data_IF_985712474057
#
_entry.id   IF_985712474057
#
_cell.length_a   1.000
_cell.length_b   1.000
_cell.length_c   1.000
_cell.angle_alpha   90.00
_cell.angle_beta   90.00
_cell.angle_gamma   90.00
#
_symmetry.space_group_name_H-M   'P 1'
#
loop_
_entity.id
_entity.type
_entity.pdbx_description
1 polymer ?
#
# COMPACT_ATOMS: atom_id res chain seq x y z
N UNK A 1 28.23 35.12 -12.70
CA UNK A 1 27.70 34.83 -11.48
C UNK A 1 27.21 33.11 -11.70
N UNK A 2 28.21 32.42 -11.32
CA UNK A 2 28.75 30.99 -11.43
C UNK A 2 27.65 30.61 -10.15
N UNK A 3 26.74 30.01 -10.12
CA UNK A 3 25.82 29.06 -9.10
C UNK A 3 26.58 27.78 -9.08
N UNK A 4 27.75 27.76 -7.39
CA UNK A 4 28.13 26.85 -7.39
C UNK A 4 27.17 25.73 -7.37
N UNK A 5 27.05 24.91 -8.16
CA UNK A 5 26.88 23.04 -7.97
C UNK A 5 27.00 22.39 -6.60
N UNK A 6 26.16 22.76 -5.44
CA UNK A 6 26.84 22.58 -3.91
C UNK A 6 26.31 20.78 -4.14
N UNK A 7 27.57 19.82 -4.09
CA UNK A 7 27.18 18.44 -3.73
C UNK A 7 26.83 17.98 -2.74
N UNK A 8 25.69 17.44 -1.99
CA UNK A 8 25.61 17.54 -0.78
C UNK A 8 25.77 15.97 -0.81
N UNK A 9 27.21 15.52 -0.19
CA UNK A 9 27.48 14.39 0.79
C UNK A 9 26.07 13.98 1.60
N UNK A 10 25.40 13.09 1.79
CA UNK A 10 24.51 12.68 2.48
C UNK A 10 25.31 11.26 3.10
N UNK A 11 25.93 11.65 4.20
CA UNK A 11 26.45 10.82 5.29
C UNK A 11 25.31 9.57 5.70
N UNK A 12 25.31 8.30 5.60
CA UNK A 12 24.79 7.46 5.76
C UNK A 12 24.70 7.45 7.28
N UNK A 13 23.45 8.15 8.11
CA UNK A 13 23.78 6.92 9.17
C UNK A 13 23.76 6.05 9.97
N UNK A 14 24.67 5.52 11.00
CA UNK A 14 25.00 3.87 11.25
C UNK A 14 23.21 3.38 12.10
N UNK A 15 23.44 2.91 10.87
CA UNK A 15 21.84 2.46 11.32
C UNK A 15 21.71 0.92 11.37
N UNK A 16 21.26 0.81 12.58
CA UNK A 16 20.42 -0.84 13.12
C UNK A 16 20.11 -1.04 11.64
N UNK A 17 20.05 -2.87 11.43
CA UNK A 17 19.24 -3.50 10.46
C UNK A 17 18.15 -2.84 10.34
N UNK A 18 17.24 -2.93 8.97
CA UNK A 18 15.90 -2.22 8.86
C UNK A 18 14.87 -3.05 9.05
N UNK A 19 15.70 -4.57 8.86
CA UNK A 19 14.44 -5.68 8.80
C UNK A 19 15.24 -6.69 9.55
N UNK A 20 14.99 -7.64 10.03
CA UNK A 20 15.65 -9.12 10.32
C UNK A 20 16.27 -9.66 9.09
N UNK A 21 16.10 -9.00 8.11
CA UNK A 21 16.43 -9.62 6.85
C UNK A 21 16.68 -8.36 5.99
N UNK A 22 18.58 -8.72 6.12
CA UNK A 22 19.33 -7.92 5.14
C UNK A 22 18.74 -7.20 3.72
N UNK A 23 18.18 -8.55 3.04
CA UNK A 23 17.67 -8.70 1.63
C UNK A 23 16.56 -7.20 0.94
N UNK A 24 15.61 -7.08 2.04
CA UNK A 24 14.91 -6.36 2.19
C UNK A 24 15.23 -4.45 2.34
N UNK A 25 16.72 -4.95 3.19
CA UNK A 25 16.81 -3.23 3.27
C UNK A 25 17.95 -2.78 2.02
N UNK A 26 18.66 -3.88 1.32
CA UNK A 26 19.64 -3.27 0.53
C UNK A 26 18.19 -2.81 -1.13
N UNK A 27 16.88 -3.67 -0.67
CA UNK A 27 15.54 -3.42 -1.90
C UNK A 27 15.05 -1.75 -1.59
N UNK A 28 15.09 -1.61 -0.54
CA UNK A 28 14.59 -0.24 -0.21
C UNK A 28 15.77 0.61 0.08
N UNK A 29 16.84 0.51 0.17
CA UNK A 29 17.58 1.60 -0.06
C UNK A 29 17.97 1.94 -1.39
N UNK A 30 17.73 1.00 -2.90
CA UNK A 30 17.80 0.90 -4.19
C UNK A 30 16.46 1.79 -4.34
N UNK A 31 15.33 1.32 -3.66
CA UNK A 31 13.91 2.21 -4.29
C UNK A 31 14.22 3.93 -4.12
N UNK A 32 14.53 3.92 -2.83
CA UNK A 32 15.44 5.46 -1.76
C UNK A 32 15.97 6.45 -2.74
N UNK A 33 16.99 5.61 -2.58
CA UNK A 33 18.38 6.56 -3.76
C UNK A 33 18.07 6.85 -5.19
N UNK A 34 16.76 5.94 -5.50
CA UNK A 34 16.34 6.93 -7.25
C UNK A 34 15.81 8.16 -6.99
N UNK A 35 15.37 8.54 -6.03
CA UNK A 35 14.49 9.73 -5.92
C UNK A 35 15.73 11.16 -5.17
N UNK A 36 17.24 10.45 -5.27
CA UNK A 36 18.25 11.10 -5.30
C UNK A 36 19.29 11.40 -6.62
N UNK A 37 19.22 10.58 -7.75
CA UNK A 37 19.35 11.09 -8.53
C UNK A 37 18.47 11.40 -9.92
N UNK A 38 19.00 12.25 -10.37
CA UNK A 38 18.38 13.40 -11.76
C UNK A 38 18.37 12.62 -12.89
N UNK A 39 19.47 11.55 -13.25
CA UNK A 39 18.68 10.82 -14.36
C UNK A 39 18.31 9.78 -14.30
N UNK A 40 17.64 9.17 -13.37
CA UNK A 40 16.70 8.05 -12.69
C UNK A 40 15.13 8.81 -13.83
N UNK A 41 14.57 7.91 -14.10
CA UNK A 41 13.12 8.20 -15.12
C UNK A 41 11.71 7.60 -14.06
N UNK A 42 11.10 8.24 -14.36
CA UNK A 42 9.66 7.80 -13.33
C UNK A 42 9.39 6.11 -13.80
N UNK A 43 9.66 5.78 -15.26
CA UNK A 43 9.72 4.31 -15.05
C UNK A 43 10.74 3.50 -14.24
N UNK A 44 11.83 3.92 -14.35
CA UNK A 44 12.63 3.28 -13.40
C UNK A 44 11.93 3.04 -11.86
N UNK A 45 11.95 4.46 -11.11
CA UNK A 45 11.42 4.47 -10.35
C UNK A 45 10.17 3.33 -9.55
N UNK A 46 9.29 3.22 -10.45
CA UNK A 46 8.11 2.18 -10.57
C UNK A 46 8.62 0.84 -10.72
N UNK A 47 9.27 0.61 -11.13
CA UNK A 47 9.94 -0.82 -11.28
C UNK A 47 10.53 -0.94 -10.42
N UNK A 48 11.07 -0.20 -9.24
CA UNK A 48 11.88 -0.56 -8.08
C UNK A 48 10.86 -0.43 -6.73
N UNK A 49 9.88 0.42 -7.23
CA UNK A 49 8.65 0.88 -6.08
C UNK A 49 8.03 -0.55 -5.88
N UNK A 50 7.76 -1.67 -7.43
CA UNK A 50 7.19 -2.98 -7.81
C UNK A 50 8.23 -4.11 -7.09
N UNK A 51 9.50 -4.07 -7.32
CA UNK A 51 10.28 -4.72 -6.90
C UNK A 51 10.53 -4.49 -5.11
N UNK A 52 10.29 -3.52 -4.68
CA UNK A 52 10.03 -3.32 -3.14
C UNK A 52 9.40 -4.09 -2.97
N UNK A 53 7.89 -3.57 -3.26
CA UNK A 53 6.26 -4.49 -2.92
C UNK A 53 6.23 -5.88 -2.83
N UNK A 54 6.73 -6.46 -3.91
CA UNK A 54 7.12 -7.40 -4.29
C UNK A 54 7.70 -8.33 -3.16
N UNK A 55 9.03 -7.73 -2.73
CA UNK A 55 9.81 -8.39 -1.93
C UNK A 55 9.18 -8.17 -0.29
N UNK A 56 8.67 -7.37 -0.23
CA UNK A 56 8.13 -6.97 1.23
C UNK A 56 6.93 -7.74 1.14
N UNK A 57 6.37 -8.48 0.38
CA UNK A 57 4.93 -8.85 0.05
C UNK A 57 4.86 -10.67 0.54
N UNK A 58 6.01 -11.24 -0.39
CA UNK A 58 6.77 -12.39 -0.63
C UNK A 58 7.31 -12.74 0.65
N UNK A 59 7.90 -11.58 1.78
CA UNK A 59 8.71 -11.39 2.74
C UNK A 59 7.58 -12.15 4.10
N UNK A 60 6.42 -11.17 4.17
CA UNK A 60 5.87 -11.67 5.29
C UNK A 60 4.35 -11.92 4.60
N UNK A 61 4.12 -12.34 3.70
CA UNK A 61 3.38 -13.48 3.03
C UNK A 61 3.12 -14.30 2.45
N UNK A 62 4.36 -15.20 2.61
CA UNK A 62 5.18 -15.63 2.18
C UNK A 62 4.15 -17.51 1.66
N UNK A 63 4.31 -18.01 0.40
CA UNK A 63 3.17 -19.37 -0.07
C UNK A 63 3.43 -20.31 0.82
N UNK A 64 4.47 -20.60 1.72
CA UNK A 64 4.90 -21.68 2.57
C UNK A 64 3.18 -21.80 3.59
N UNK A 65 2.76 -20.45 4.06
CA UNK A 65 1.46 -19.83 4.93
C UNK A 65 0.35 -20.08 3.88
N UNK A 66 0.19 -20.08 2.65
CA UNK A 66 -0.82 -20.07 2.12
C UNK A 66 -1.15 -19.02 1.13
N UNK A 67 0.00 -18.00 1.06
CA UNK A 67 -0.44 -17.12 0.34
C UNK A 67 0.29 -16.61 -0.83
N UNK A 68 -0.55 -15.95 -2.09
CA UNK A 68 -0.21 -15.92 -3.12
C UNK A 68 -0.73 -14.02 -3.80
N UNK A 69 0.60 -13.66 -4.66
CA UNK A 69 0.37 -12.49 -4.97
C UNK A 69 -0.12 -12.31 -5.98
N UNK A 70 -1.29 -11.32 -6.61
CA UNK A 70 -1.88 -10.72 -8.06
C UNK A 70 -1.31 -10.08 -7.99
N UNK A 71 -0.75 -9.53 -9.49
CA UNK A 71 -0.66 -7.97 -9.44
C UNK A 71 -1.77 -7.47 -10.09
N UNK A 72 -2.42 -6.26 -10.03
CA UNK A 72 -3.33 -5.45 -10.55
C UNK A 72 -3.15 -4.07 -10.80
N UNK A 73 -3.21 -4.05 -12.13
CA UNK A 73 -2.74 -2.35 -12.77
C UNK A 73 -3.51 -1.34 -11.97
N UNK A 74 -5.00 -1.94 -11.41
CA UNK A 74 -6.37 -0.73 -10.92
C UNK A 74 -7.00 0.06 -12.26
N UNK A 75 -6.92 -0.34 -13.57
CA UNK A 75 -7.05 -0.13 -14.75
C UNK A 75 -8.37 0.64 -14.69
N UNK A 76 -9.66 0.28 -14.04
CA UNK A 76 -11.06 0.84 -13.65
C UNK A 76 -10.72 2.66 -12.78
N UNK A 77 -9.81 2.53 -11.79
CA UNK A 77 -9.45 3.78 -11.25
C UNK A 77 -8.31 4.49 -11.79
N UNK A 78 -7.34 3.78 -12.73
CA UNK A 78 -6.13 4.60 -13.20
C UNK A 78 -6.43 5.57 -14.84
N UNK A 79 -7.69 4.75 -15.16
CA UNK A 79 -8.38 5.58 -16.22
C UNK A 79 -8.55 6.93 -16.27
N UNK A 80 -8.81 7.70 -14.90
CA UNK A 80 -9.02 8.97 -14.74
C UNK A 80 -7.79 9.69 -14.66
N UNK A 81 -6.78 8.84 -13.98
CA UNK A 81 -5.59 9.01 -13.08
C UNK A 81 -5.92 9.88 -11.55
N UNK A 82 -4.88 10.28 -11.27
CA UNK A 82 -5.00 10.56 -9.75
C UNK A 82 -4.93 11.38 -9.73
N UNK A 83 -5.13 12.43 -8.64
CA UNK A 83 -4.64 13.85 -7.63
C UNK A 83 -4.80 13.91 -6.53
N UNK A 84 -3.64 13.86 -6.30
CA UNK A 84 -2.44 12.75 -4.68
C UNK A 84 -2.18 13.77 -4.03
N UNK A 85 -2.01 14.80 -4.12
CA UNK A 85 -1.58 15.63 -3.24
C UNK A 85 -1.49 17.42 -3.40
N UNK A 86 -2.02 17.72 -1.98
CA UNK A 86 -2.67 19.42 -2.47
C UNK A 86 -1.56 20.12 -1.85
N UNK A 87 -0.70 21.39 -2.79
CA UNK A 87 -0.15 22.14 -1.99
C UNK A 87 -0.77 23.47 -2.27
N UNK A 88 -1.14 24.45 -1.32
CA UNK A 88 -1.44 25.43 -1.46
C UNK A 88 -0.56 26.57 -2.05
N UNK A 89 -0.77 27.38 -3.31
CA UNK A 89 0.37 28.22 -3.75
C UNK A 89 -0.27 29.53 -4.23
N UNK A 90 -0.11 30.59 -3.20
CA UNK A 90 -0.27 31.50 -2.50
C UNK A 90 -0.48 32.02 -3.60
N UNK A 91 -2.41 32.59 -4.09
CA UNK A 91 -2.88 33.32 -5.41
C UNK A 91 -3.13 32.04 -6.51
N UNK A 92 -2.55 30.85 -6.19
CA UNK A 92 -3.80 30.04 -7.16
C UNK A 92 -4.64 29.06 -6.31
N UNK A 93 -4.59 28.81 -5.33
CA UNK A 93 -5.35 28.21 -4.66
C UNK A 93 -4.47 26.76 -4.26
N UNK A 94 -5.04 25.89 -3.56
CA UNK A 94 -4.70 24.17 -3.29
C UNK A 94 -4.45 24.05 -5.56
N UNK A 95 -3.47 23.01 -5.37
CA UNK A 95 -2.81 22.36 -6.45
C UNK A 95 -2.86 21.09 -6.31
N UNK A 96 -3.53 20.16 -7.31
CA UNK A 96 -3.42 18.48 -6.87
C UNK A 96 -2.65 18.17 -7.60
N UNK A 97 -1.80 17.11 -7.74
CA UNK A 97 -0.90 16.73 -8.40
C UNK A 97 -1.36 15.26 -9.09
N UNK A 98 -1.58 15.20 -10.60
CA UNK A 98 -1.85 14.36 -11.55
C UNK A 98 -0.61 13.02 -11.54
N UNK A 99 -0.68 11.85 -11.23
CA UNK A 99 0.02 10.69 -11.15
C UNK A 99 -0.69 9.94 -12.78
N UNK A 100 0.05 9.38 -13.97
CA UNK A 100 -0.48 9.06 -14.92
C UNK A 100 -0.83 7.50 -14.53
N UNK A 101 -2.11 6.89 -15.27
CA UNK A 101 -2.88 5.32 -14.89
C UNK A 101 -1.46 4.50 -14.88
N UNK A 102 -0.17 4.89 -15.82
CA UNK A 102 1.13 3.51 -15.97
C UNK A 102 2.06 3.95 -14.71
N UNK A 103 1.75 4.64 -13.99
CA UNK A 103 2.68 4.85 -12.68
C UNK A 103 2.09 4.41 -11.65
N UNK A 104 0.76 3.70 -11.70
CA UNK A 104 -0.01 3.59 -10.65
C UNK A 104 -0.08 1.90 -10.89
N UNK A 105 0.26 1.17 -9.67
CA UNK A 105 0.29 -0.57 -9.92
C UNK A 105 -0.34 -1.12 -8.68
N UNK A 106 -0.03 -2.35 -8.23
CA UNK A 106 -0.46 -2.92 -7.13
C UNK A 106 -0.88 -4.25 -6.58
N UNK A 107 -1.22 -4.81 -5.86
CA UNK A 107 -0.98 -5.97 -5.74
C UNK A 107 -1.89 -6.82 -4.66
N UNK A 108 -2.94 -7.71 -4.53
CA UNK A 108 -3.91 -8.30 -3.83
C UNK A 108 -2.92 -9.67 -3.81
N UNK A 109 -3.14 -9.77 -1.97
CA UNK A 109 -2.49 -10.88 -1.01
C UNK A 109 -3.79 -11.52 -1.33
N UNK A 110 -3.45 -12.80 -1.68
CA UNK A 110 -4.45 -13.54 -1.45
C UNK A 110 -4.10 -14.50 -0.67
N UNK A 111 -4.90 -15.22 -0.11
CA UNK A 111 -4.39 -16.74 0.65
C UNK A 111 -5.93 -17.49 0.37
N UNK A 112 -5.13 -18.97 0.53
CA UNK A 112 -6.06 -20.01 0.14
C UNK A 112 -6.54 -21.03 1.93
N UNK A 113 -7.40 -21.12 1.76
CA UNK A 113 -7.88 -21.87 3.22
C UNK A 113 -8.55 -23.01 2.81
N UNK A 114 -7.93 -23.93 3.42
CA UNK A 114 -8.18 -25.77 3.36
C UNK A 114 -9.07 -25.33 4.46
N UNK A 115 -10.86 -25.89 4.05
CA UNK A 115 -11.84 -26.27 4.98
C UNK A 115 -12.03 -27.74 4.79
N UNK A 116 -11.67 -27.94 5.90
CA UNK A 116 -12.06 -29.14 6.34
C UNK A 116 -13.26 -29.97 6.84
N UNK A 117 -14.51 -30.58 6.54
CA UNK A 117 -15.28 -30.58 7.10
C UNK A 117 -16.06 -32.40 6.54
N UNK A 118 -15.43 -33.01 5.71
CA UNK A 118 -15.97 -33.71 5.25
C UNK A 118 -14.58 -34.72 4.24
N UNK A 119 -13.18 -34.15 4.06
CA UNK A 119 -12.00 -34.58 3.48
C UNK A 119 -12.66 -33.97 1.71
N UNK A 120 -13.33 -33.31 1.07
CA UNK A 120 -13.32 -32.86 -0.02
C UNK A 120 -12.32 -31.53 0.53
N UNK A 121 -11.10 -31.11 -0.42
CA UNK A 121 -10.44 -29.77 0.78
C UNK A 121 -10.18 -28.94 -0.86
N UNK A 122 -11.09 -28.26 -1.04
CA UNK A 122 -11.15 -27.43 -2.22
C UNK A 122 -10.62 -26.01 -1.48
N UNK A 123 -9.96 -25.96 -2.07
CA UNK A 123 -9.08 -24.64 -1.48
C UNK A 123 -9.87 -23.45 -1.68
N UNK A 124 -10.25 -22.60 -0.97
CA UNK A 124 -11.56 -21.59 -1.34
C UNK A 124 -9.79 -20.29 -1.27
N UNK A 125 -10.37 -19.59 -2.40
CA UNK A 125 -8.59 -18.32 -2.24
C UNK A 125 -9.10 -17.25 -2.09
N UNK A 126 -9.22 -16.38 -0.75
CA UNK A 126 -10.06 -14.63 -0.43
C UNK A 126 -8.59 -14.30 -0.34
N UNK A 127 -9.07 -13.38 -0.65
CA UNK A 127 -8.07 -11.85 -0.91
C UNK A 127 -8.42 -11.11 0.85
N UNK A 128 -6.85 -11.21 1.05
CA UNK A 128 -6.75 -10.87 2.32
C UNK A 128 -6.07 -9.06 2.69
N UNK A 129 -4.97 -9.21 1.90
CA UNK A 129 -4.84 -7.75 2.07
C UNK A 129 -4.84 -6.82 0.40
N UNK A 130 -4.11 -5.35 0.34
CA UNK A 130 -3.91 -5.10 -0.69
C UNK A 130 -3.03 -3.93 -0.60
N UNK A 131 -1.80 -3.94 -1.32
CA UNK A 131 -1.12 -2.93 -1.64
C UNK A 131 -0.97 -2.19 -2.70
N UNK A 132 -0.95 -1.04 -2.46
CA UNK A 132 -1.27 0.08 -4.04
C UNK A 132 0.30 0.88 -4.02
N UNK A 133 0.67 1.06 -5.49
CA UNK A 133 1.85 1.76 -5.74
C UNK A 133 1.16 3.02 -6.39
N UNK A 134 1.89 4.32 -6.16
CA UNK A 134 1.82 5.50 -6.88
C UNK A 134 2.89 5.99 -6.58
N UNK A 135 4.02 6.09 -7.90
CA UNK A 135 5.28 6.40 -8.22
C UNK A 135 5.32 7.52 -9.09
N UNK A 136 5.78 8.64 -8.50
CA UNK A 136 6.12 10.32 -9.05
C UNK A 136 7.21 10.77 -8.26
N UNK A 137 7.65 12.22 -9.11
CA UNK A 137 9.00 12.30 -8.26
C UNK A 137 8.90 13.74 -8.72
N UNK A 138 7.26 14.60 -7.97
CA UNK A 138 7.18 15.52 -8.15
C UNK A 138 7.49 16.52 -8.94
N UNK A 139 8.33 16.24 -10.17
CA UNK A 139 9.18 17.27 -11.18
C UNK A 139 7.86 17.98 -11.95
N UNK A 140 6.67 18.27 -12.10
CA UNK A 140 5.43 18.49 -12.46
C UNK A 140 4.86 19.26 -12.02
N UNK A 141 5.33 19.75 -10.62
CA UNK A 141 5.00 20.79 -9.36
C UNK A 141 3.78 21.87 -10.44
N UNK A 142 4.51 22.77 -11.61
CA UNK A 142 4.15 23.46 -12.39
C UNK A 142 1.90 23.41 -13.30
N UNK A 143 2.19 21.69 -13.35
CA UNK A 143 0.85 21.10 -14.46
C UNK A 143 0.02 20.46 -13.16
N UNK A 144 -0.08 21.30 -12.29
CA UNK A 144 -0.89 20.27 -11.03
C UNK A 144 -2.12 21.31 -11.75
N UNK A 145 -3.10 20.46 -11.17
CA UNK A 145 -4.50 20.56 -11.09
C UNK A 145 -5.58 21.48 -9.91
N UNK A 146 -6.37 22.18 -10.43
CA UNK A 146 -7.08 22.90 -9.40
C UNK A 146 -7.91 21.95 -8.72
N UNK A 147 -8.36 20.80 -9.06
CA UNK A 147 -9.50 19.29 -8.39
C UNK A 147 -8.76 18.01 -8.92
N UNK A 148 -9.05 17.44 -7.60
CA UNK A 148 -8.81 15.82 -7.80
C UNK A 148 -10.06 15.35 -7.32
N UNK A 149 -10.32 14.38 -8.21
CA UNK A 149 -12.11 13.75 -7.94
C UNK A 149 -11.35 12.68 -6.61
N UNK A 150 -10.33 12.12 -6.88
CA UNK A 150 -9.62 11.15 -5.85
C UNK A 150 -9.32 11.05 -4.42
N UNK A 151 -8.95 10.83 -3.24
CA UNK A 151 -8.07 11.17 -2.48
C UNK A 151 -7.08 9.54 -2.88
N UNK A 152 -5.64 10.30 -2.18
CA UNK A 152 -4.90 8.79 -1.81
C UNK A 152 -5.38 7.62 -1.78
N UNK A 153 -6.16 7.61 -0.59
CA UNK A 153 -6.84 6.56 0.02
C UNK A 153 -7.67 5.46 -0.47
N UNK A 154 -8.12 6.48 -1.31
CA UNK A 154 -9.67 5.76 -2.35
C UNK A 154 -8.97 4.91 -3.17
N UNK A 155 -7.36 4.83 -3.43
CA UNK A 155 -7.04 3.67 -4.06
C UNK A 155 -7.34 2.73 -3.75
N UNK A 156 -6.46 2.39 -2.47
CA UNK A 156 -6.20 1.32 -2.00
C UNK A 156 -7.75 0.71 -1.29
N UNK A 157 -8.49 1.64 -0.66
CA UNK A 157 -10.36 1.68 -0.56
C UNK A 157 -11.11 1.06 -1.17
N UNK A 158 -11.14 1.93 -2.74
CA UNK A 158 -12.02 2.26 -3.51
C UNK A 158 -11.53 1.01 -4.14
N UNK A 159 -10.54 0.37 -4.44
CA UNK A 159 -10.21 -1.03 -5.12
C UNK A 159 -10.39 -2.28 -4.64
N UNK A 160 -10.05 -2.35 -2.84
CA UNK A 160 -11.36 -2.87 -1.83
C UNK A 160 -12.61 -3.07 -2.03
N UNK A 161 -13.13 -2.10 -1.87
CA UNK A 161 -14.55 -1.93 -1.61
C UNK A 161 -15.00 -2.10 -3.58
N UNK A 162 -14.79 -1.97 -4.23
CA UNK A 162 -15.72 -2.07 -5.50
C UNK A 162 -14.82 -3.14 -6.59
N UNK A 163 -13.26 -3.83 -6.34
CA UNK A 163 -13.39 -4.42 -7.34
C UNK A 163 -13.00 -6.07 -6.41
N UNK A 164 -13.28 -6.37 -5.65
CA UNK A 164 -13.09 -7.49 -4.71
C UNK A 164 -14.66 -7.76 -4.98
N UNK A 165 -15.62 -7.30 -5.34
CA UNK A 165 -17.16 -7.61 -5.66
C UNK A 165 -17.81 -7.40 -4.68
N UNK A 166 -17.17 -6.22 -3.54
CA UNK A 166 -18.43 -6.48 -2.42
C UNK A 166 -18.09 -7.69 -1.30
N UNK A 167 -16.77 -8.42 -1.44
CA UNK A 167 -16.81 -9.76 -0.86
C UNK A 167 -16.29 -9.70 0.50
N UNK A 168 -15.38 -8.48 0.60
CA UNK A 168 -14.62 -8.12 1.61
C UNK A 168 -15.84 -6.95 2.36
N UNK A 169 -15.91 -7.25 3.88
CA UNK A 169 -16.57 -5.88 4.84
C UNK A 169 -15.45 -5.59 5.67
N UNK A 170 -14.52 -5.81 6.11
CA UNK A 170 -13.23 -5.31 6.69
C UNK A 170 -11.71 -5.90 6.25
N UNK A 171 -11.20 -4.55 5.62
CA UNK A 171 -9.96 -5.53 5.36
C UNK A 171 -8.74 -4.07 5.77
N UNK A 172 -7.52 -4.64 5.72
CA UNK A 172 -6.08 -3.71 5.58
C UNK A 172 -5.50 -3.36 4.12
N UNK A 173 -4.97 -2.37 3.88
CA UNK A 173 -4.49 -1.43 2.71
C UNK A 173 -3.03 -0.99 2.86
N UNK A 174 -2.36 -1.05 2.28
CA UNK A 174 -0.83 -0.70 1.96
C UNK A 174 -1.06 0.10 0.70
N UNK A 175 -0.45 2.01 0.84
CA UNK A 175 -0.12 2.42 0.01
C UNK A 175 1.78 2.79 0.13
N UNK A 176 1.88 2.54 -1.00
CA UNK A 176 3.35 2.96 -1.66
C UNK A 176 3.46 4.53 -2.00
N UNK A 177 3.64 5.47 -1.78
CA UNK A 177 3.45 6.93 -2.52
C UNK A 177 4.45 7.62 -2.83
N UNK A 178 5.84 7.21 -3.66
CA UNK A 178 7.12 8.36 -3.52
C UNK A 178 7.77 7.73 -2.64
N UNK A 179 8.60 8.48 -1.61
CA UNK A 179 9.47 7.97 -0.89
C UNK A 179 8.47 7.52 0.98
N UNK A 180 7.03 7.47 0.40
CA UNK A 180 6.00 7.29 1.18
C UNK A 180 5.57 5.81 1.70
N UNK A 181 5.78 4.97 3.13
CA UNK A 181 4.85 4.08 3.05
C UNK A 181 3.35 4.49 3.77
N UNK A 182 2.14 3.89 3.58
CA UNK A 182 1.25 4.71 4.47
C UNK A 182 0.16 3.33 4.34
N UNK A 183 -1.00 3.03 5.32
CA UNK A 183 -1.25 2.04 5.66
C UNK A 183 -2.62 2.53 6.16
N UNK A 184 -4.05 1.72 5.36
CA UNK A 184 -5.55 1.96 5.57
C UNK A 184 -5.91 0.63 5.82
N UNK A 185 -7.01 0.83 6.82
CA UNK A 185 -8.22 0.11 7.03
C UNK A 185 -9.41 0.73 6.27
N UNK A 186 -10.28 -0.88 5.61
CA UNK A 186 -11.28 -0.89 4.85
C UNK A 186 -12.74 -1.30 6.08
N UNK A 187 -13.50 -0.85 5.93
CA UNK A 187 -14.11 -0.99 6.87
C UNK A 187 -15.67 -0.39 6.25
N UNK A 188 -16.69 -1.80 5.57
CA UNK A 188 -17.68 -1.73 5.40
C UNK A 188 -19.23 -1.50 6.38
N UNK A 189 -19.35 -0.52 7.15
CA UNK A 189 -20.68 -0.51 7.80
C UNK A 189 -21.88 -0.74 7.37
N UNK A 190 -22.32 -0.62 6.53
CA UNK A 190 -23.63 -0.73 5.37
C UNK A 190 -23.47 -0.82 4.07
N UNK A 191 -24.40 -1.51 3.50
CA UNK A 191 -24.46 -1.84 2.14
C UNK A 191 -23.66 -0.70 1.38
N UNK A 192 -24.21 0.20 1.50
CA UNK A 192 -24.36 2.02 0.69
C UNK A 192 -23.04 2.54 1.13
N UNK A 193 -22.82 2.39 2.46
CA UNK A 193 -21.12 3.14 2.94
C UNK A 193 -19.78 2.17 2.29
N UNK A 194 -19.74 2.74 0.98
CA UNK A 194 -18.18 2.09 0.76
C UNK A 194 -17.15 3.33 1.02
N UNK A 195 -17.46 4.18 1.82
CA UNK A 195 -16.21 5.39 2.04
C UNK A 195 -15.18 5.21 2.83
N UNK A 196 -14.25 5.41 2.51
CA UNK A 196 -12.64 5.11 3.39
C UNK A 196 -13.18 5.53 4.69
N UNK A 197 -12.47 4.67 5.76
CA UNK A 197 -12.24 5.55 7.04
C UNK A 197 -10.41 5.37 6.72
N UNK A 198 -10.02 6.88 6.82
CA UNK A 198 -8.67 6.77 7.07
C UNK A 198 -8.58 6.35 8.81
N UNK A 199 -7.93 5.07 9.20
CA UNK A 199 -7.77 4.94 10.49
C UNK A 199 -6.83 5.50 11.21
N UNK A 200 -7.27 6.33 11.85
CA UNK A 200 -6.22 7.12 12.71
C UNK A 200 -5.64 6.11 13.81
N UNK A 201 -5.06 5.53 13.60
CA UNK A 201 -3.94 4.63 13.92
C UNK A 201 -3.71 5.90 15.71
N UNK A 202 -4.21 5.44 16.73
CA UNK A 202 -4.39 5.58 17.75
C UNK A 202 -3.88 7.84 17.65
N UNK A 203 -4.63 8.69 18.16
CA UNK A 203 -4.59 10.07 18.56
C UNK A 203 -3.12 10.49 18.12
N UNK A 204 -2.24 10.91 17.60
CA UNK A 204 -1.08 11.00 17.33
C UNK A 204 0.16 9.97 16.75
N UNK A 205 -0.36 8.82 15.97
CA UNK A 205 0.85 7.93 15.21
C UNK A 205 0.14 8.73 13.72
N UNK A 206 1.36 8.61 13.20
CA UNK A 206 1.28 8.71 11.68
C UNK A 206 1.20 7.05 10.75
N UNK A 207 0.00 7.67 10.29
CA UNK A 207 -0.66 6.56 9.14
C UNK A 207 0.36 6.88 7.85
N UNK A 208 1.16 7.11 7.89
CA UNK A 208 2.35 7.34 6.36
C UNK A 208 4.02 7.13 7.46
N UNK A 209 4.70 6.59 6.88
CA UNK A 209 6.09 6.63 7.43
C UNK A 209 6.88 7.26 6.18
N UNK A 210 7.95 8.01 6.43
CA UNK A 210 8.74 8.31 5.32
C UNK A 210 9.72 6.62 5.02
N UNK A 211 9.62 6.71 3.73
CA UNK A 211 10.85 5.19 3.78
C UNK A 211 12.00 6.15 3.97
N UNK A 212 12.47 6.57 5.05
CA UNK A 212 13.93 6.93 5.79
C UNK A 212 14.08 5.48 6.83
N UNK A 213 15.48 5.41 6.91
CA UNK A 213 15.87 4.01 7.56
C UNK A 213 15.67 3.86 9.15
N UNK A 214 15.35 4.98 9.97
CA UNK A 214 14.89 5.35 11.04
C UNK A 214 13.83 4.82 11.14
N UNK A 215 12.37 4.10 10.01
CA UNK A 215 11.18 4.20 10.35
C UNK A 215 11.13 2.69 9.71
N UNK A 216 11.96 2.50 9.89
CA UNK A 216 11.80 1.31 9.14
C UNK A 216 11.30 -0.48 9.99
N UNK A 217 11.72 -0.28 11.05
CA UNK A 217 11.37 -1.35 12.32
C UNK A 217 9.81 -0.81 12.59
N UNK A 218 9.32 0.21 12.44
CA UNK A 218 8.12 0.78 12.71
C UNK A 218 7.02 0.02 11.27
N UNK A 219 7.93 0.21 9.80
CA UNK A 219 7.13 -0.64 8.73
C UNK A 219 7.54 -2.01 8.67
N UNK A 220 8.24 -2.81 9.50
CA UNK A 220 8.61 -4.38 9.83
C UNK A 220 7.07 -4.77 11.08
N UNK A 221 6.88 -3.79 11.36
CA UNK A 221 6.00 -4.39 12.45
C UNK A 221 4.81 -4.07 12.01
N UNK A 222 4.17 -3.04 11.23
CA UNK A 222 3.20 -2.76 10.99
C UNK A 222 3.06 -4.51 9.93
N UNK A 223 3.80 -4.70 8.95
CA UNK A 223 3.62 -5.91 7.32
C UNK A 223 3.43 -6.81 8.54
N UNK A 224 4.61 -7.37 9.36
CA UNK A 224 3.65 -8.57 10.54
C UNK A 224 2.66 -8.61 11.15
N UNK A 225 2.20 -7.34 11.97
CA UNK A 225 0.98 -7.06 12.04
C UNK A 225 -0.23 -7.34 11.58
N UNK A 226 0.13 -6.89 10.11
CA UNK A 226 -0.95 -6.90 8.99
C UNK A 226 -1.15 -8.43 8.29
N UNK A 227 -0.32 -9.59 8.44
CA UNK A 227 -0.23 -10.48 8.07
C UNK A 227 -0.77 -11.64 9.17
N UNK A 228 -0.32 -11.22 10.42
CA UNK A 228 -1.67 -11.41 10.96
C UNK A 228 -3.15 -11.05 11.19
N UNK A 229 -3.48 -10.00 10.79
CA UNK A 229 -4.70 -9.86 11.05
C UNK A 229 -6.10 -9.99 11.05
N UNK A 230 -7.02 -10.00 11.17
CA UNK A 230 -8.51 -10.31 10.74
C UNK A 230 -8.95 -10.06 9.40
N UNK A 231 -9.59 -10.54 8.39
CA UNK A 231 -10.35 -9.99 7.29
C UNK A 231 -11.45 -10.86 7.42
N UNK A 232 -12.74 -9.55 7.69
CA UNK A 232 -14.25 -10.28 7.62
C UNK A 232 -14.66 -10.26 6.15
N UNK A 233 -15.52 -10.95 5.59
CA UNK A 233 -16.00 -11.06 4.73
C UNK A 233 -17.67 -10.85 4.57
N UNK A 234 -18.18 -10.87 3.80
CA UNK A 234 -19.84 -10.42 3.36
C UNK A 234 -20.48 -11.29 3.95
N UNK A 235 -20.18 -12.65 3.53
CA UNK A 235 -20.99 -13.79 3.71
C UNK A 235 -20.40 -14.47 5.39
N UNK A 236 -20.08 -13.52 5.82
CA UNK A 236 -19.81 -13.74 7.73
C UNK A 236 -18.36 -14.41 7.58
N UNK A 237 -17.60 -15.21 6.52
CA UNK A 237 -16.58 -15.66 6.51
C UNK A 237 -15.46 -14.90 7.86
N UNK A 238 -14.29 -14.91 8.17
CA UNK A 238 -13.42 -14.79 8.92
C UNK A 238 -11.67 -15.46 8.79
N UNK A 239 -11.26 -14.49 7.79
CA UNK A 239 -9.63 -15.00 7.78
C UNK A 239 -8.70 -14.46 9.10
N UNK A 240 -7.86 -15.31 9.67
CA UNK A 240 -7.24 -14.85 10.89
C UNK A 240 -5.69 -15.44 10.49
N UNK A 241 -4.54 -14.29 10.08
CA UNK A 241 -3.27 -15.41 10.14
C UNK A 241 -3.48 -16.58 8.86
N UNK A 242 -3.03 -17.32 9.96
CA UNK A 242 -3.24 -18.75 9.25
C UNK A 242 -4.17 -19.71 9.12
N UNK A 243 -5.01 -19.48 10.26
CA UNK A 243 -6.27 -20.26 9.76
C UNK A 243 -7.86 -19.68 9.77
N UNK A 244 -8.50 -20.39 9.16
CA UNK A 244 -9.40 -19.56 8.92
C UNK A 244 -11.15 -20.24 9.50
N UNK A 245 -12.11 -19.64 10.58
CA UNK A 245 -12.74 -19.69 11.64
C UNK A 245 -14.10 -19.23 11.03
N UNK A 246 -15.16 -20.02 11.00
CA UNK A 246 -16.41 -19.75 10.93
C UNK A 246 -16.48 -18.22 12.55
N UNK A 247 -17.35 -17.76 12.34
CA UNK A 247 -17.64 -16.68 13.40
C UNK A 247 -19.15 -17.36 14.01
N UNK A 248 -18.54 -18.35 15.33
CA UNK A 248 -19.76 -18.90 15.94
C UNK A 248 -20.68 -17.39 16.47
N UNK A 249 -21.62 -18.09 15.69
CA UNK A 249 -22.51 -16.51 16.50
C UNK A 249 -23.04 -17.32 17.66
N UNK A 250 -22.53 -16.66 18.66
CA UNK A 250 -22.72 -16.38 20.16
C UNK A 250 -24.12 -16.25 20.21
N UNK A 251 -25.19 -16.59 19.94
CA UNK A 251 -26.54 -16.35 20.01
C UNK A 251 -26.72 -16.09 21.76
N UNK A 252 -27.18 -14.69 21.63
CA UNK A 252 -27.02 -13.81 23.18
C UNK A 252 -28.22 -13.97 23.28
#
# INVERSE_FOLDING_TARGET
MDEASSTYTYELPTYRPLTSTPALYDRYIQYHKCFSISSQTLESHHARAINLATSLLTNYFPPSQGFSLRHEPFTAMAEKGWAIEGKFVKGVGLQMHYIPPELICGFWVDKSYEIDAVGLVDGVRRPHALLGIMTNDLSTAAEWEKRAPLQRGDLVTGTIGLEANGIIKQAHGILIFGPLIEFYTFNRKNKQETMPFKERTTPGRDHSFEMEAKWCGGVENVFKSLAGSSVEYVDGGTAVGSRFGEVEEEWI
#
